data_IF_615039934151
#
_entry.id   IF_615039934151
#
_cell.length_a   1.000
_cell.length_b   1.000
_cell.length_c   1.000
_cell.angle_alpha   90.00
_cell.angle_beta   90.00
_cell.angle_gamma   90.00
#
_symmetry.space_group_name_H-M   'P 1'
#
loop_
_entity.id
_entity.type
_entity.pdbx_description
1 polymer ?
#
# COMPACT_ATOMS: atom_id res chain seq x y z
N UNK A 1 -17.55 27.50 5.09
CA UNK A 1 -16.93 28.84 5.08
C UNK A 1 -16.80 28.54 3.93
N UNK A 2 -16.82 29.75 3.02
CA UNK A 2 -16.42 29.88 1.43
C UNK A 2 -15.30 29.95 1.20
N UNK A 3 -14.76 29.34 0.26
CA UNK A 3 -13.17 28.60 0.06
C UNK A 3 -12.13 30.32 0.00
N UNK A 4 -12.73 30.96 -0.81
CA UNK A 4 -11.89 32.36 -0.73
C UNK A 4 -11.92 32.99 0.85
N UNK A 5 -12.72 33.37 1.55
CA UNK A 5 -12.58 33.38 2.67
C UNK A 5 -11.48 32.86 3.42
N UNK A 6 -11.52 31.31 3.56
CA UNK A 6 -10.98 30.80 4.17
C UNK A 6 -9.86 30.87 3.62
N UNK A 7 -9.05 30.99 2.26
CA UNK A 7 -8.01 31.16 2.07
C UNK A 7 -7.61 32.31 2.39
N UNK A 8 -7.94 33.57 2.25
CA UNK A 8 -7.75 34.76 3.12
C UNK A 8 -7.31 34.77 4.40
N UNK A 9 -7.92 33.91 5.36
CA UNK A 9 -8.38 33.88 6.67
C UNK A 9 -6.34 33.05 7.13
N UNK A 10 -5.88 32.12 6.03
CA UNK A 10 -5.06 30.92 6.21
C UNK A 10 -3.81 32.37 5.74
N UNK A 11 -4.12 32.50 5.08
CA UNK A 11 -2.89 33.57 4.68
C UNK A 11 -2.69 34.77 5.51
N UNK A 12 -2.93 34.94 6.74
CA UNK A 12 -2.53 35.80 7.81
C UNK A 12 -1.62 35.02 8.49
N UNK A 13 -1.19 34.05 8.15
CA UNK A 13 -0.23 33.31 9.46
C UNK A 13 0.76 32.11 8.30
N UNK A 14 0.19 31.88 7.12
CA UNK A 14 0.71 31.07 6.53
C UNK A 14 1.47 32.01 5.33
N UNK A 15 2.24 31.54 4.76
CA UNK A 15 3.23 32.37 3.69
C UNK A 15 2.72 31.90 2.04
N UNK A 16 2.96 33.09 1.29
CA UNK A 16 1.98 32.78 0.06
C UNK A 16 3.06 31.02 -0.91
N UNK A 17 3.75 30.58 -0.58
CA UNK A 17 4.58 29.29 -1.15
C UNK A 17 3.39 28.20 -0.19
N UNK A 18 2.81 28.31 0.95
CA UNK A 18 1.96 27.39 1.40
C UNK A 18 0.81 27.51 1.01
N UNK A 19 0.33 28.38 0.55
CA UNK A 19 -0.96 28.51 -0.06
C UNK A 19 -0.96 28.12 -2.08
N UNK A 20 -1.05 27.43 -2.27
CA UNK A 20 -0.61 26.89 -3.91
C UNK A 20 -1.58 27.57 -4.78
N UNK A 21 -1.36 28.62 -6.22
CA UNK A 21 -1.48 29.44 -6.46
C UNK A 21 -2.56 28.14 -7.63
N UNK A 22 -2.15 27.01 -7.72
CA UNK A 22 -2.94 26.06 -8.58
C UNK A 22 -3.40 24.96 -7.84
N UNK A 23 -4.23 25.04 -7.34
CA UNK A 23 -4.72 23.62 -6.89
C UNK A 23 -5.09 22.48 -7.12
N UNK A 24 -5.48 22.37 -8.67
CA UNK A 24 -5.48 21.13 -9.62
C UNK A 24 -5.18 19.64 -9.37
N UNK A 25 -3.59 19.99 -9.38
CA UNK A 25 -2.76 18.60 -9.06
C UNK A 25 -3.40 18.28 -7.68
N UNK A 26 -4.09 18.78 -6.50
CA UNK A 26 -4.63 17.86 -5.34
C UNK A 26 -5.46 17.94 -5.25
N UNK A 27 -6.34 17.66 -6.45
CA UNK A 27 -7.84 17.87 -6.05
C UNK A 27 -8.40 15.99 -6.64
N UNK A 28 -7.77 15.33 -7.51
CA UNK A 28 -8.34 14.69 -8.51
C UNK A 28 -7.32 13.62 -7.90
N UNK A 29 -8.00 12.49 -7.38
CA UNK A 29 -7.25 10.97 -6.95
C UNK A 29 -6.73 10.42 -8.34
N UNK A 30 -5.48 9.32 -7.70
CA UNK A 30 -4.71 8.52 -8.56
C UNK A 30 -5.96 7.88 -9.72
N UNK A 31 -6.96 7.31 -9.57
CA UNK A 31 -7.73 6.90 -10.12
C UNK A 31 -8.59 7.26 -11.31
N UNK A 32 -8.47 9.09 -10.92
CA UNK A 32 -9.67 10.04 -11.49
C UNK A 32 -10.96 9.85 -11.31
N UNK A 33 -11.35 8.97 -10.13
CA UNK A 33 -12.54 8.47 -10.13
C UNK A 33 -13.09 9.18 -8.44
N UNK A 34 -12.27 9.97 -7.95
CA UNK A 34 -13.01 11.07 -7.06
C UNK A 34 -12.13 12.36 -6.96
N UNK A 35 -13.18 13.18 -6.95
CA UNK A 35 -12.47 15.02 -6.86
C UNK A 35 -12.62 15.52 -5.80
N UNK A 36 -11.76 16.45 -5.05
CA UNK A 36 -12.46 17.08 -3.90
C UNK A 36 -13.17 18.65 -4.58
N UNK A 37 -13.59 18.79 -3.70
CA UNK A 37 -14.66 19.88 -3.67
C UNK A 37 -14.69 20.77 -2.73
N UNK A 38 -14.87 22.38 -2.90
CA UNK A 38 -15.00 23.25 -2.29
C UNK A 38 -14.26 23.17 -1.12
N UNK A 39 -13.46 22.92 -1.39
CA UNK A 39 -11.87 23.18 -0.10
C UNK A 39 -10.81 23.65 -0.66
N UNK A 40 -9.88 24.07 0.22
CA UNK A 40 -8.49 24.96 -0.36
C UNK A 40 -7.39 24.05 0.19
N UNK A 41 -6.23 24.43 -0.98
CA UNK A 41 -5.30 23.27 -0.42
C UNK A 41 -3.92 24.07 0.40
N UNK A 42 -3.41 23.57 1.45
CA UNK A 42 -2.82 23.91 2.51
C UNK A 42 -1.05 23.41 2.52
N UNK A 43 -0.32 23.54 2.01
CA UNK A 43 1.37 23.00 1.90
C UNK A 43 2.10 23.49 3.16
N UNK A 44 2.00 23.43 4.35
CA UNK A 44 2.71 23.80 5.44
C UNK A 44 4.22 23.32 5.04
N UNK A 45 5.26 24.38 5.52
CA UNK A 45 6.60 24.10 5.80
C UNK A 45 6.77 23.78 6.45
N UNK A 46 6.21 23.71 7.93
CA UNK A 46 6.99 23.03 9.14
C UNK A 46 5.63 22.64 9.95
N UNK A 47 6.32 21.13 10.68
CA UNK A 47 5.34 21.28 11.82
C UNK A 47 4.63 22.35 12.60
N UNK A 48 5.48 23.67 12.95
CA UNK A 48 4.58 24.19 13.53
C UNK A 48 3.75 24.92 13.02
N UNK A 49 3.79 25.17 11.47
CA UNK A 49 2.84 25.50 10.91
C UNK A 49 1.40 24.63 10.48
N UNK A 50 1.55 23.28 10.51
CA UNK A 50 0.65 22.45 10.65
C UNK A 50 -0.16 22.13 11.92
N UNK A 51 0.73 22.15 13.09
CA UNK A 51 -0.26 22.90 14.25
C UNK A 51 -1.08 24.09 14.25
N UNK A 52 -0.55 24.91 13.83
CA UNK A 52 -1.32 26.61 13.76
C UNK A 52 -2.69 26.12 12.67
N UNK A 53 -2.27 25.52 12.00
CA UNK A 53 -3.41 25.24 10.83
C UNK A 53 -4.07 24.02 11.37
N UNK A 54 -4.13 23.51 11.83
CA UNK A 54 -4.59 22.49 12.74
C UNK A 54 -5.91 23.05 14.22
N UNK A 55 -5.04 23.75 14.88
CA UNK A 55 -5.59 24.67 16.19
C UNK A 55 -6.54 25.62 15.15
N UNK A 56 -6.47 26.52 14.18
CA UNK A 56 -7.02 27.07 13.23
C UNK A 56 -8.38 26.32 12.71
N UNK A 57 -8.62 25.18 12.12
CA UNK A 57 -9.01 24.58 11.52
C UNK A 57 -10.17 23.99 12.63
N UNK A 58 -9.54 23.84 13.91
CA UNK A 58 -10.51 23.16 15.39
C UNK A 58 -10.86 24.24 15.82
N UNK A 59 -10.53 25.32 15.94
CA UNK A 59 -11.47 26.82 16.75
C UNK A 59 -12.60 26.84 15.55
N UNK A 60 -12.45 26.77 13.86
CA UNK A 60 -13.92 27.82 12.99
C UNK A 60 -14.29 25.88 12.92
N UNK A 61 -14.30 24.40 13.61
CA UNK A 61 -15.00 23.85 12.77
C UNK A 61 -14.62 23.34 11.28
N UNK A 62 -13.45 23.70 10.75
CA UNK A 62 -13.13 23.11 9.36
C UNK A 62 -13.12 21.86 9.39
N UNK A 63 -13.20 21.21 8.31
CA UNK A 63 -12.49 19.49 7.98
C UNK A 63 -11.00 19.65 7.45
N UNK A 64 -10.48 18.65 7.59
CA UNK A 64 -9.29 18.42 7.40
C UNK A 64 -8.94 17.10 6.91
N UNK A 65 -8.72 16.84 5.65
CA UNK A 65 -8.42 15.90 4.73
C UNK A 65 -6.62 15.88 4.27
N UNK A 66 -6.33 14.92 5.30
CA UNK A 66 -4.46 14.91 5.38
C UNK A 66 -4.26 14.35 3.66
N UNK A 67 -3.46 14.96 3.19
CA UNK A 67 -2.57 13.73 1.95
C UNK A 67 -1.38 14.12 1.78
N UNK A 68 -0.65 13.18 1.36
CA UNK A 68 0.64 13.01 0.88
C UNK A 68 0.88 12.88 -0.64
N UNK A 69 1.72 12.10 -1.44
CA UNK A 69 1.93 11.71 -2.56
C UNK A 69 0.62 11.56 -3.38
N UNK A 70 -0.64 11.75 -2.87
CA UNK A 70 -1.78 11.48 -3.36
C UNK A 70 -1.71 10.46 -4.54
N UNK A 71 -1.12 9.40 -4.44
CA UNK A 71 -0.87 8.23 -4.92
C UNK A 71 -2.11 7.12 -4.87
N UNK A 72 -3.08 6.91 -3.27
CA UNK A 72 -3.74 6.38 -2.95
C UNK A 72 -4.92 5.98 -3.57
N UNK A 73 -5.65 4.56 -3.70
CA UNK A 73 -7.05 4.02 -4.57
C UNK A 73 -8.22 4.15 -4.55
N UNK A 74 -8.67 4.38 -3.11
CA UNK A 74 -9.95 4.18 -2.18
C UNK A 74 -10.72 5.85 -2.13
N UNK A 75 -9.73 6.80 -2.38
CA UNK A 75 -10.37 8.01 -2.11
C UNK A 75 -10.39 8.74 -0.84
N UNK A 76 -9.34 8.28 -0.27
CA UNK A 76 -8.74 8.43 1.49
C UNK A 76 -8.02 9.95 1.61
N UNK A 77 -7.40 10.51 0.18
CA UNK A 77 -7.04 11.67 -0.13
C UNK A 77 -7.90 12.98 0.15
N UNK A 78 -9.15 12.50 -0.80
CA UNK A 78 -10.10 13.52 -1.43
C UNK A 78 -11.02 14.56 -0.43
N UNK A 79 -11.15 15.55 -0.80
CA UNK A 79 -12.48 16.49 0.81
C UNK A 79 -13.56 16.55 -0.05
N UNK A 80 -14.45 16.92 0.84
CA UNK A 80 -15.70 17.17 0.66
C UNK A 80 -15.53 18.84 1.51
N UNK A 81 -15.03 19.75 1.24
CA UNK A 81 -15.19 20.83 1.78
C UNK A 81 -14.18 20.43 2.75
N UNK A 82 -13.69 21.97 3.37
CA UNK A 82 -12.52 22.19 4.15
C UNK A 82 -11.50 22.24 3.87
N UNK A 83 -10.10 21.87 4.32
CA UNK A 83 -9.01 21.64 3.52
C UNK A 83 -8.06 20.83 3.21
N UNK A 84 -7.72 20.52 2.11
CA UNK A 84 -6.56 19.21 1.82
C UNK A 84 -5.44 19.98 2.65
N UNK A 85 -4.92 18.96 3.59
CA UNK A 85 -3.65 19.64 4.23
C UNK A 85 -2.78 18.56 3.71
N UNK A 86 -1.55 18.88 2.48
CA UNK A 86 -0.98 18.31 1.42
C UNK A 86 0.37 18.77 2.29
N UNK A 87 0.92 17.53 2.92
CA UNK A 87 2.69 17.18 3.61
C UNK A 87 3.66 17.49 2.36
N UNK A 88 4.06 17.81 1.28
CA UNK A 88 4.33 17.21 0.14
C UNK A 88 6.09 18.37 0.53
N UNK A 89 5.76 19.38 1.77
CA UNK A 89 6.68 20.59 1.94
C UNK A 89 7.65 19.82 3.01
N UNK A 90 7.27 19.41 3.79
CA UNK A 90 7.76 18.66 5.04
C UNK A 90 8.28 17.06 4.29
N UNK A 91 9.54 17.45 3.60
CA UNK A 91 10.50 16.70 3.30
C UNK A 91 11.94 16.45 3.35
N UNK A 92 11.98 16.55 4.92
CA UNK A 92 13.94 16.84 5.10
C UNK A 92 14.19 15.10 5.80
N UNK A 93 15.15 14.69 5.29
CA UNK A 93 15.74 13.75 6.05
C UNK A 93 16.91 14.26 6.96
N UNK A 94 15.65 14.34 8.26
CA UNK A 94 16.19 14.99 9.88
C UNK A 94 17.89 14.14 10.55
N UNK A 95 17.78 13.15 10.25
CA UNK A 95 18.70 12.19 11.19
C UNK A 95 19.20 11.12 10.70
N UNK A 96 20.06 10.07 10.32
CA UNK A 96 20.50 8.76 10.18
C UNK A 96 21.50 8.51 11.06
N UNK A 97 20.95 7.34 11.95
CA UNK A 97 22.14 6.95 13.15
C UNK A 97 22.56 5.75 12.38
N UNK A 98 23.69 5.20 11.97
CA UNK A 98 24.13 4.28 11.86
C UNK A 98 24.40 2.80 13.02
N UNK A 99 24.49 3.59 14.16
CA UNK A 99 24.51 2.88 15.15
C UNK A 99 23.71 2.24 15.38
N UNK A 100 22.02 2.75 15.35
CA UNK A 100 20.99 2.21 15.78
C UNK A 100 20.30 1.79 14.66
N UNK A 101 20.95 1.82 13.06
CA UNK A 101 20.54 1.65 11.91
C UNK A 101 18.95 2.45 11.97
N UNK A 102 18.94 3.27 12.07
CA UNK A 102 17.57 4.10 11.45
C UNK A 102 17.80 5.09 10.91
N UNK A 103 16.39 5.55 10.64
CA UNK A 103 16.34 7.12 9.92
C UNK A 103 15.16 7.89 10.16
N UNK A 104 15.74 8.86 10.73
CA UNK A 104 14.19 10.14 10.96
C UNK A 104 13.77 10.93 9.48
N UNK A 105 12.83 10.88 9.85
CA UNK A 105 12.09 11.82 8.31
C UNK A 105 10.66 12.55 8.69
N UNK A 106 10.97 13.93 7.81
CA UNK A 106 9.68 14.55 7.41
C UNK A 106 8.65 13.42 6.69
N UNK A 107 7.33 13.76 7.18
CA UNK A 107 6.33 12.49 6.47
C UNK A 107 5.74 12.91 5.20
N UNK A 108 6.63 14.01 4.51
CA UNK A 108 6.20 14.83 3.47
C UNK A 108 7.45 13.67 2.05
N UNK A 109 8.43 13.13 2.87
CA UNK A 109 9.59 12.54 1.93
C UNK A 109 9.18 11.51 1.10
N UNK A 110 9.57 11.74 -0.09
CA UNK A 110 9.02 10.75 -0.97
C UNK A 110 9.91 9.18 -0.75
N UNK A 111 9.10 8.10 -0.54
CA UNK A 111 9.75 6.71 -0.50
C UNK A 111 11.43 6.58 -1.57
N UNK A 112 11.45 6.65 -2.05
CA UNK A 112 12.59 6.54 -3.52
C UNK A 112 13.75 7.30 -2.62
N UNK A 113 12.82 8.66 -2.04
CA UNK A 113 14.14 9.40 -1.64
C UNK A 113 15.17 8.82 -0.34
N UNK A 114 14.14 8.11 0.32
CA UNK A 114 14.74 7.81 1.80
C UNK A 114 15.33 6.36 1.65
N UNK A 115 15.38 5.36 0.25
CA UNK A 115 15.99 4.54 0.12
C UNK A 115 17.52 4.98 -0.49
N UNK A 116 17.23 6.28 -1.53
CA UNK A 116 18.68 6.55 -1.82
C UNK A 116 20.03 6.90 -0.80
N UNK A 117 18.77 7.93 0.26
CA UNK A 117 19.88 8.13 1.43
C UNK A 117 19.70 7.43 2.08
N UNK A 118 19.56 5.76 2.16
CA UNK A 118 19.89 4.73 2.73
C UNK A 118 20.84 4.07 2.23
N UNK A 119 21.02 4.02 1.30
CA UNK A 119 21.83 3.30 0.03
C UNK A 119 23.04 4.44 -0.03
N UNK A 120 23.56 5.65 0.07
CA UNK A 120 24.26 6.05 0.29
C UNK A 120 24.87 6.33 1.92
N UNK A 121 24.54 5.60 2.44
CA UNK A 121 25.12 5.44 4.27
C UNK A 121 25.62 4.09 4.37
N UNK A 122 25.16 2.79 3.07
CA UNK A 122 25.46 1.80 3.12
C UNK A 122 24.08 0.90 4.00
N UNK A 123 23.03 1.33 3.89
CA UNK A 123 22.20 0.54 4.54
C UNK A 123 20.93 0.40 3.25
N UNK A 124 19.65 -0.18 3.89
CA UNK A 124 18.91 -0.63 2.65
C UNK A 124 17.30 -0.24 3.60
N UNK A 125 16.74 0.24 3.23
CA UNK A 125 15.52 0.30 3.75
C UNK A 125 14.06 -0.86 2.62
N UNK A 126 13.90 -1.54 3.39
CA UNK A 126 13.03 -2.21 2.52
C UNK A 126 11.82 -2.33 2.36
N UNK A 127 10.80 -0.87 2.31
CA UNK A 127 9.70 -0.56 1.70
C UNK A 127 9.94 -0.50 0.35
N UNK A 128 9.14 -1.36 -0.82
CA UNK A 128 8.84 -1.23 -2.27
C UNK A 128 7.60 -1.51 -2.88
N UNK A 129 7.39 -0.57 -3.43
CA UNK A 129 5.96 0.20 -3.90
C UNK A 129 6.13 0.33 -5.45
N UNK A 130 4.64 0.13 -6.33
CA UNK A 130 4.90 0.24 -7.53
C UNK A 130 4.89 2.16 -7.65
N UNK A 131 4.68 3.07 -6.29
CA UNK A 131 4.92 4.15 -6.61
C UNK A 131 5.54 4.73 -5.88
N UNK A 132 7.00 4.48 -5.20
CA UNK A 132 7.86 4.40 -4.70
C UNK A 132 8.46 5.90 -5.17
N UNK A 133 8.42 6.11 -6.50
CA UNK A 133 9.06 7.39 -6.78
C UNK A 133 7.97 8.79 -6.50
N UNK A 134 7.01 8.77 -6.00
CA UNK A 134 5.79 9.51 -6.17
C UNK A 134 4.93 9.63 -4.37
N UNK A 135 5.00 8.21 -3.73
CA UNK A 135 4.41 8.28 -2.66
C UNK A 135 4.93 8.73 -1.56
N UNK A 136 4.82 9.11 -0.43
CA UNK A 136 5.11 9.36 0.89
C UNK A 136 5.48 8.85 2.30
N UNK A 137 6.37 8.81 3.00
CA UNK A 137 6.38 8.29 4.22
C UNK A 137 5.13 8.21 5.22
N UNK A 138 4.91 9.43 5.17
CA UNK A 138 3.13 9.61 5.96
C UNK A 138 2.16 9.32 5.78
N UNK A 139 2.10 8.98 4.38
CA UNK A 139 1.12 8.38 3.46
C UNK A 139 1.07 6.95 3.52
N UNK A 140 2.19 6.30 3.43
CA UNK A 140 2.46 4.70 3.63
C UNK A 140 2.51 4.42 4.58
N UNK A 141 2.73 5.37 6.09
CA UNK A 141 2.41 5.26 7.82
C UNK A 141 0.94 4.74 7.53
N UNK A 142 0.18 6.19 7.17
CA UNK A 142 -0.93 6.53 7.53
C UNK A 142 -1.91 4.78 6.71
N UNK A 143 -1.71 3.81 5.96
CA UNK A 143 -2.18 3.10 5.20
C UNK A 143 -1.80 2.43 5.95
N UNK A 144 -0.12 2.10 6.92
CA UNK A 144 0.10 0.99 7.05
C UNK A 144 0.37 -0.23 5.69
N UNK A 145 1.59 0.88 4.65
CA UNK A 145 1.62 -0.06 3.48
C UNK A 145 2.24 -1.23 3.46
N UNK A 146 2.37 -2.23 2.48
CA UNK A 146 2.72 -3.13 2.88
C UNK A 146 3.94 -3.36 1.10
N UNK A 147 4.20 -4.18 0.53
CA UNK A 147 4.43 -4.39 -0.44
C UNK A 147 5.75 -5.09 -0.99
N UNK A 148 6.77 -5.71 -1.81
CA UNK A 148 7.30 -6.92 -2.15
C UNK A 148 8.22 -7.34 -1.30
N UNK A 149 8.63 -6.75 -0.27
CA UNK A 149 9.26 -7.33 0.18
C UNK A 149 8.64 -7.33 1.98
N UNK A 150 7.74 -7.80 2.55
CA UNK A 150 6.32 -7.63 3.21
C UNK A 150 6.89 -8.99 3.77
N UNK A 151 7.47 -9.89 3.09
CA UNK A 151 7.64 -11.52 3.49
C UNK A 151 8.71 -11.75 4.34
N UNK A 152 9.62 -10.92 3.77
CA UNK A 152 10.83 -10.95 4.87
C UNK A 152 11.01 -9.68 6.04
N UNK A 153 10.62 -8.38 6.12
CA UNK A 153 10.61 -7.18 6.75
C UNK A 153 9.25 -6.38 7.00
N UNK A 154 7.92 -7.09 6.78
CA UNK A 154 6.90 -6.65 7.23
C UNK A 154 6.69 -5.32 6.86
N UNK A 155 5.33 -4.82 7.13
CA UNK A 155 4.72 -3.47 6.72
C UNK A 155 5.62 -2.18 7.58
N UNK A 156 4.53 -1.18 6.46
CA UNK A 156 4.94 0.09 7.65
C UNK A 156 4.96 -0.17 9.17
N UNK A 157 4.14 -0.58 9.74
CA UNK A 157 4.03 -1.09 11.26
C UNK A 157 5.31 -1.31 11.76
N UNK A 158 5.83 -2.36 11.02
CA UNK A 158 6.83 -3.45 11.44
C UNK A 158 8.57 -2.75 11.52
N UNK A 159 8.20 -1.71 10.74
CA UNK A 159 9.85 -0.51 10.23
C UNK A 159 9.41 0.84 10.94
N UNK A 160 8.25 1.17 11.49
CA UNK A 160 8.27 2.37 12.01
C UNK A 160 8.96 2.42 13.81
N UNK A 161 9.89 3.08 14.12
CA UNK A 161 10.26 2.81 15.69
C UNK A 161 9.46 3.68 16.34
N UNK A 162 9.48 5.25 15.51
CA UNK A 162 8.95 6.36 16.26
C UNK A 162 8.17 7.23 15.47
N UNK A 163 6.98 8.14 16.04
CA UNK A 163 6.42 8.89 14.86
C UNK A 163 6.22 9.90 16.14
N UNK A 164 6.11 11.01 15.04
CA UNK A 164 5.16 12.16 15.49
C UNK A 164 4.09 12.59 14.52
N UNK A 165 3.17 12.98 15.52
CA UNK A 165 2.02 13.23 15.60
C UNK A 165 1.14 14.75 16.13
N UNK A 166 0.71 15.79 14.71
CA UNK A 166 -0.36 16.43 15.01
C UNK A 166 -1.66 16.19 15.64
N UNK A 167 -2.29 16.51 17.02
CA UNK A 167 -3.57 16.14 17.25
C UNK A 167 -4.64 16.75 16.81
N UNK A 168 -5.94 16.13 16.83
CA UNK A 168 -6.78 17.54 16.39
C UNK A 168 -7.14 18.63 17.25
N UNK A 169 -6.62 18.81 18.17
CA UNK A 169 -6.45 19.99 19.27
C UNK A 169 -4.67 20.85 18.95
N UNK A 170 -4.21 20.22 17.88
CA UNK A 170 -3.12 21.13 17.21
C UNK A 170 -2.33 20.90 18.44
N UNK A 171 -2.18 19.93 19.65
CA UNK A 171 -0.70 19.24 19.82
C UNK A 171 -0.46 18.57 18.79
N UNK A 172 1.31 18.00 19.58
CA UNK A 172 2.26 17.59 18.87
C UNK A 172 2.38 16.30 20.14
N UNK A 173 2.10 14.86 19.49
CA UNK A 173 2.96 14.13 20.24
C UNK A 173 4.06 13.40 19.61
N UNK A 174 4.93 13.46 20.11
CA UNK A 174 6.78 13.18 19.60
C UNK A 174 7.25 12.35 19.96
N UNK A 175 7.77 11.07 19.41
CA UNK A 175 8.37 10.12 19.99
C UNK A 175 9.64 9.91 19.19
N UNK A 176 10.20 10.25 18.62
CA UNK A 176 11.37 10.19 16.82
C UNK A 176 12.33 9.40 18.07
N UNK A 177 12.25 8.14 18.77
CA UNK A 177 13.42 7.76 19.34
C UNK A 177 13.92 6.24 18.83
N UNK A 178 14.89 6.03 18.20
CA UNK A 178 14.99 4.76 17.74
C UNK A 178 15.74 3.76 18.41
N UNK A 179 14.20 3.71 19.41
CA UNK A 179 14.11 2.35 20.32
C UNK A 179 13.29 1.12 19.82
N UNK A 180 13.66 0.16 19.82
CA UNK A 180 13.46 -1.28 19.44
C UNK A 180 12.44 -1.82 20.78
N UNK A 181 13.02 -1.07 21.38
CA UNK A 181 11.89 -1.53 23.18
C UNK A 181 11.71 -0.28 23.62
N UNK A 182 10.58 -0.50 24.07
CA UNK A 182 9.70 0.49 24.99
C UNK A 182 8.04 0.05 25.38
N UNK A 183 7.95 -0.16 26.74
CA UNK A 183 6.59 -0.66 27.15
C UNK A 183 7.06 0.75 28.21
N UNK A 184 7.14 1.86 28.01
CA UNK A 184 6.55 2.86 28.82
C UNK A 184 5.36 3.13 28.66
N UNK A 185 4.36 2.64 28.90
CA UNK A 185 2.96 3.03 28.68
C UNK A 185 2.58 2.05 27.08
N UNK A 186 1.48 2.81 27.06
CA UNK A 186 1.09 2.29 25.86
C UNK A 186 1.61 2.72 24.73
N UNK A 187 2.08 1.96 23.56
CA UNK A 187 2.99 2.48 22.31
C UNK A 187 1.77 3.16 21.51
N UNK A 188 1.57 5.10 21.93
CA UNK A 188 0.32 5.33 20.81
C UNK A 188 0.81 5.48 18.84
N UNK A 189 2.32 5.02 18.88
CA UNK A 189 2.45 5.38 17.40
C UNK A 189 1.32 4.04 16.69
N UNK A 190 0.70 2.87 17.51
CA UNK A 190 -0.03 2.19 16.50
C UNK A 190 -1.05 2.32 16.58
N UNK A 191 -1.95 3.54 16.83
CA UNK A 191 -3.23 4.16 17.16
C UNK A 191 -2.97 5.09 15.81
N UNK A 192 -2.19 5.41 15.13
CA UNK A 192 -1.73 6.34 13.65
C UNK A 192 -1.58 5.41 12.73
N UNK A 193 -0.61 4.51 12.75
CA UNK A 193 -0.55 3.85 11.70
C UNK A 193 -1.40 2.72 11.59
N UNK A 194 -2.19 2.70 10.14
CA UNK A 194 -3.07 2.39 9.41
C UNK A 194 -4.49 3.27 9.67
N UNK A 195 -4.29 4.45 10.56
CA UNK A 195 -5.79 5.32 10.59
C UNK A 195 -6.06 5.93 9.30
N UNK A 196 -5.34 6.22 8.21
CA UNK A 196 -6.10 6.68 6.93
C UNK A 196 -5.51 8.54 7.48
N UNK A 197 -5.44 8.69 8.59
CA UNK A 197 -5.16 10.04 8.83
C UNK A 197 -6.60 10.53 8.99
N UNK A 198 -7.18 9.67 10.12
CA UNK A 198 -8.73 10.14 10.87
C UNK A 198 -8.33 10.30 12.10
N UNK A 199 -6.97 9.67 12.81
CA UNK A 199 -6.95 10.35 13.97
C UNK A 199 -5.59 10.81 14.83
N UNK A 200 -5.05 11.21 13.69
CA UNK A 200 -4.08 12.06 13.66
C UNK A 200 -3.21 12.40 12.19
N UNK A 201 -2.64 13.41 12.19
CA UNK A 201 -1.63 13.78 10.86
C UNK A 201 -0.34 13.60 11.02
N UNK A 202 0.45 12.77 10.55
CA UNK A 202 2.09 12.44 10.62
C UNK A 202 2.48 13.33 10.32
N UNK A 203 3.82 13.74 10.95
CA UNK A 203 4.29 15.00 10.79
C UNK A 203 6.18 14.05 10.62
N UNK A 204 5.93 12.98 11.01
CA UNK A 204 7.79 12.37 10.83
C UNK A 204 7.62 11.60 11.54
N UNK A 205 8.63 10.77 10.87
CA UNK A 205 8.90 9.21 11.87
C UNK A 205 10.58 8.56 11.81
N UNK A 206 10.65 8.14 12.61
CA UNK A 206 12.17 7.40 13.00
C UNK A 206 12.06 5.92 12.49
N UNK A 207 12.35 4.97 11.38
CA UNK A 207 12.01 4.00 10.59
C UNK A 207 13.74 3.41 10.85
N UNK A 208 13.13 1.92 10.88
CA UNK A 208 14.67 0.75 10.96
C UNK A 208 15.28 1.00 9.29
N UNK A 209 16.41 1.32 9.69
CA UNK A 209 17.44 0.33 8.18
C UNK A 209 18.01 -0.97 8.30
N UNK A 210 17.68 -1.48 7.46
CA UNK A 210 18.58 -2.74 7.61
C UNK A 210 20.02 -2.62 6.57
N UNK A 211 20.93 -4.21 6.99
CA UNK A 211 22.26 -4.43 6.15
C UNK A 211 21.74 -4.21 4.43
N UNK A 212 22.63 -3.99 3.56
CA UNK A 212 22.24 -4.07 2.27
C UNK A 212 22.22 -5.28 1.84
N UNK A 213 21.10 -6.09 1.50
CA UNK A 213 21.53 -7.36 0.36
C UNK A 213 22.77 -7.13 -0.43
N UNK A 214 23.65 -8.34 -0.65
CA UNK A 214 24.22 -8.99 -1.07
C UNK A 214 24.85 -9.52 -2.00
N UNK A 215 23.35 -10.57 -1.72
CA UNK A 215 23.60 -11.63 -2.91
C UNK A 215 21.91 -11.86 -3.19
N UNK A 216 21.52 -11.66 -4.74
CA UNK A 216 20.14 -11.85 -4.90
C UNK A 216 19.73 -12.85 -6.00
N UNK A 217 19.05 -13.57 -5.58
CA UNK A 217 18.86 -15.12 -6.90
C UNK A 217 17.46 -15.04 -7.23
N UNK A 218 16.82 -14.96 -8.48
CA UNK A 218 15.35 -14.66 -9.24
C UNK A 218 15.13 -15.69 -9.29
N UNK A 219 13.97 -16.35 -9.51
CA UNK A 219 13.72 -17.50 -10.34
C UNK A 219 11.90 -17.37 -10.25
N UNK A 220 11.71 -17.87 -11.91
CA UNK A 220 10.28 -17.50 -12.45
C UNK A 220 9.65 -19.24 -12.52
N UNK A 221 9.12 -19.83 -11.69
CA UNK A 221 8.24 -20.95 -11.97
C UNK A 221 7.33 -21.17 -12.46
N UNK A 222 6.56 -22.22 -13.43
CA UNK A 222 5.53 -22.26 -13.75
C UNK A 222 5.20 -23.76 -13.26
N UNK A 223 3.50 -23.62 -13.12
CA UNK A 223 2.79 -24.48 -12.11
C UNK A 223 1.49 -24.71 -12.96
N UNK A 224 0.61 -25.78 -12.74
CA UNK A 224 -0.60 -26.53 -12.97
C UNK A 224 -1.76 -25.77 -12.74
N UNK A 225 -1.24 -25.39 -11.36
CA UNK A 225 -2.58 -25.00 -10.29
C UNK A 225 -1.87 -24.27 -8.96
N UNK A 226 -2.48 -23.34 -8.34
CA UNK A 226 -2.34 -22.37 -6.86
C UNK A 226 -2.11 -23.39 -5.88
N UNK A 227 -2.54 -24.65 -6.27
CA UNK A 227 -2.19 -25.79 -4.87
C UNK A 227 -0.55 -25.90 -4.88
N UNK A 228 -0.27 -26.20 -6.07
CA UNK A 228 1.27 -26.71 -6.17
C UNK A 228 1.95 -25.59 -5.56
N UNK A 229 1.55 -24.49 -6.28
CA UNK A 229 2.12 -22.86 -5.85
C UNK A 229 2.18 -23.01 -4.07
N UNK A 230 1.34 -23.09 -3.41
CA UNK A 230 1.49 -23.05 -1.97
C UNK A 230 2.24 -23.86 -1.50
N UNK A 231 1.90 -25.27 -1.70
CA UNK A 231 3.20 -26.23 -1.25
C UNK A 231 4.33 -26.09 -1.38
N UNK A 232 4.77 -25.37 -2.63
CA UNK A 232 5.84 -24.53 -3.29
C UNK A 232 6.35 -23.78 -2.08
N UNK A 233 5.77 -22.49 -1.64
CA UNK A 233 5.98 -21.48 -0.82
C UNK A 233 6.02 -22.57 0.67
N UNK A 234 5.38 -23.25 1.02
CA UNK A 234 5.81 -23.98 2.24
C UNK A 234 6.81 -24.94 2.17
N UNK A 235 7.32 -25.25 0.87
CA UNK A 235 9.02 -26.10 1.48
C UNK A 235 9.43 -25.06 1.45
N UNK A 236 9.79 -23.50 0.64
CA UNK A 236 10.64 -22.68 0.16
C UNK A 236 10.97 -21.85 1.44
N UNK A 237 10.05 -21.63 2.08
CA UNK A 237 9.91 -21.07 3.39
C UNK A 237 10.63 -22.15 4.47
N UNK A 238 10.58 -23.53 4.61
CA UNK A 238 11.20 -23.91 5.20
C UNK A 238 12.72 -24.17 5.29
N UNK A 239 12.95 -24.39 3.96
CA UNK A 239 14.63 -24.30 3.53
C UNK A 239 15.03 -23.25 3.52
N UNK A 240 14.45 -22.12 3.31
CA UNK A 240 15.51 -21.07 2.92
C UNK A 240 15.07 -19.54 3.92
N UNK A 241 13.91 -19.83 4.96
CA UNK A 241 13.64 -19.42 6.12
C UNK A 241 13.55 -17.87 5.64
N UNK A 242 14.22 -16.75 6.31
CA UNK A 242 14.47 -15.42 6.48
C UNK A 242 14.79 -14.85 4.65
N UNK A 243 15.81 -15.67 4.38
CA UNK A 243 15.79 -15.31 3.11
C UNK A 243 15.38 -15.25 1.65
N UNK A 244 13.72 -15.97 2.05
CA UNK A 244 12.31 -15.84 1.00
C UNK A 244 12.34 -14.26 1.27
N UNK A 245 12.70 -13.35 -0.19
CA UNK A 245 12.11 -11.77 0.00
C UNK A 245 10.54 -11.51 -0.61
N UNK A 246 10.65 -12.45 -1.73
CA UNK A 246 9.25 -12.46 -2.18
C UNK A 246 8.87 -13.63 -3.38
N UNK A 247 7.29 -13.78 -3.30
CA UNK A 247 6.98 -14.63 -3.67
C UNK A 247 5.70 -14.56 -4.32
N UNK A 248 5.45 -13.76 -5.82
CA UNK A 248 4.83 -13.39 -6.40
C UNK A 248 3.55 -14.59 -7.30
N UNK A 249 2.38 -14.91 -6.97
CA UNK A 249 1.48 -15.81 -7.92
C UNK A 249 1.30 -14.86 -8.83
N UNK A 250 1.35 -15.00 -10.20
CA UNK A 250 0.42 -14.74 -11.56
C UNK A 250 0.12 -16.22 -12.42
N UNK A 251 -1.24 -15.11 -12.51
CA UNK A 251 -2.00 -16.21 -13.65
C UNK A 251 -1.31 -15.96 -15.24
N UNK A 252 -1.62 -16.81 -15.67
CA UNK A 252 -1.69 -17.20 -17.66
C UNK A 252 -1.86 -15.90 -17.77
N UNK A 253 -3.06 -15.25 -17.72
CA UNK A 253 -3.78 -14.19 -18.65
C UNK A 253 -2.95 -13.14 -18.02
N UNK A 254 -2.75 -12.96 -17.15
CA UNK A 254 -2.04 -11.60 -15.94
C UNK A 254 -0.54 -11.11 -17.03
N UNK A 255 -0.23 -12.87 -16.62
CA UNK A 255 1.87 -12.48 -17.63
C UNK A 255 1.92 -12.05 -18.89
N UNK A 256 0.31 -12.91 -20.12
CA UNK A 256 0.18 -12.33 -21.11
C UNK A 256 0.20 -10.78 -21.17
N UNK A 257 -0.75 -10.55 -20.48
CA UNK A 257 -1.07 -8.96 -20.59
C UNK A 257 0.35 -8.19 -20.74
N UNK A 258 0.98 -8.42 -19.29
CA UNK A 258 2.61 -7.90 -19.63
C UNK A 258 3.65 -8.12 -19.99
N UNK A 259 3.63 -9.43 -20.47
CA UNK A 259 4.83 -9.72 -21.92
C UNK A 259 4.10 -8.66 -22.46
N UNK A 260 3.39 -8.85 -23.65
CA UNK A 260 2.42 -7.90 -24.54
C UNK A 260 2.72 -6.47 -24.24
N UNK A 261 2.94 -6.15 -23.09
CA UNK A 261 2.49 -4.77 -22.73
C UNK A 261 3.85 -4.11 -22.71
N UNK A 262 5.38 -5.18 -21.91
CA UNK A 262 6.65 -4.64 -21.75
C UNK A 262 7.04 -5.05 -23.45
N UNK A 263 7.04 -5.99 -24.22
CA UNK A 263 7.56 -6.33 -25.64
C UNK A 263 8.44 -7.39 -24.58
N UNK A 264 8.65 -8.40 -24.02
CA UNK A 264 9.47 -9.66 -23.67
C UNK A 264 8.48 -10.58 -24.02
N UNK A 265 9.48 -11.74 -24.13
CA UNK A 265 8.95 -13.03 -24.09
C UNK A 265 8.21 -13.76 -22.40
N UNK A 266 7.04 -14.32 -22.65
CA UNK A 266 6.92 -15.14 -21.88
C UNK A 266 7.73 -16.28 -21.41
N UNK A 267 8.74 -16.32 -20.20
CA UNK A 267 8.91 -17.04 -19.58
C UNK A 267 9.26 -18.72 -19.92
N UNK A 268 7.92 -19.07 -19.44
CA UNK A 268 7.32 -20.46 -19.23
C UNK A 268 5.81 -20.55 -19.84
N UNK A 269 5.70 -21.15 -20.25
CA UNK A 269 4.24 -21.88 -20.87
C UNK A 269 3.51 -22.76 -19.72
N UNK A 270 2.55 -21.87 -18.92
CA UNK A 270 1.69 -23.10 -17.50
C UNK A 270 0.52 -21.80 -17.25
N UNK A 271 -0.53 -22.47 -16.61
CA UNK A 271 -1.48 -21.78 -16.30
C UNK A 271 -0.84 -20.62 -15.42
N UNK A 272 -0.40 -20.82 -14.51
CA UNK A 272 0.00 -20.38 -13.22
C UNK A 272 1.22 -20.27 -12.76
N UNK A 273 2.06 -19.04 -12.34
CA UNK A 273 3.33 -19.05 -12.83
C UNK A 273 3.39 -18.43 -10.92
N UNK A 274 4.88 -18.11 -10.75
CA UNK A 274 6.33 -17.76 -9.26
C UNK A 274 6.73 -17.33 -9.40
N UNK A 275 7.01 -15.85 -9.41
CA UNK A 275 8.31 -15.70 -9.50
C UNK A 275 8.67 -15.32 -7.98
N UNK A 276 9.74 -15.85 -7.59
CA UNK A 276 10.44 -15.88 -6.23
C UNK A 276 11.62 -14.84 -5.96
N UNK A 277 12.16 -14.36 -4.71
CA UNK A 277 13.07 -13.90 -4.85
C UNK A 277 13.83 -14.53 -3.46
N UNK A 278 15.02 -14.84 -3.46
CA UNK A 278 16.06 -14.76 -2.40
C UNK A 278 17.05 -14.18 -2.21
N UNK A 279 17.29 -13.46 -0.94
CA UNK A 279 17.80 -12.45 -0.29
C UNK A 279 19.32 -12.49 0.46
N UNK A 280 20.03 -11.88 0.63
CA UNK A 280 21.60 -12.56 1.68
C UNK A 280 22.15 -11.50 1.95
N UNK A 281 22.15 -10.88 2.89
CA UNK A 281 23.26 -9.82 3.52
C UNK A 281 24.37 -9.74 3.21
N UNK A 282 25.01 -11.49 3.49
CA UNK A 282 26.58 -11.66 3.01
C UNK A 282 26.25 -12.31 1.22
N UNK A 283 27.86 -12.24 1.07
CA UNK A 283 28.27 -13.01 -0.16
C UNK A 283 27.77 -14.43 0.05
N UNK A 284 26.91 -15.18 -1.00
CA UNK A 284 26.87 -16.38 -1.10
C UNK A 284 27.28 -16.64 -2.64
N UNK A 285 28.05 -17.26 -3.10
CA UNK A 285 28.39 -18.14 -4.18
C UNK A 285 27.31 -19.08 -4.67
N UNK A 286 27.26 -19.71 -3.45
CA UNK A 286 26.48 -21.09 -3.77
C UNK A 286 24.93 -21.16 -3.85
N UNK A 287 24.13 -19.86 -3.47
CA UNK A 287 22.95 -19.23 -3.06
C UNK A 287 22.02 -19.99 -4.88
N UNK A 288 22.72 -19.48 -5.86
CA UNK A 288 22.28 -20.18 -7.23
C UNK A 288 22.08 -21.54 -7.05
N UNK A 289 23.22 -22.05 -6.69
CA UNK A 289 22.87 -23.78 -7.35
C UNK A 289 22.16 -24.64 -6.32
N UNK A 290 21.84 -23.47 -4.97
CA UNK A 290 21.17 -24.33 -3.67
C UNK A 290 19.40 -24.20 -4.00
N UNK A 291 19.18 -23.08 -4.74
CA UNK A 291 18.45 -22.57 -5.50
C UNK A 291 17.55 -23.97 -6.34
N UNK A 292 18.55 -23.90 -7.15
CA UNK A 292 18.26 -24.35 -8.30
C UNK A 292 17.94 -26.65 -8.00
N UNK A 293 18.82 -26.69 -7.01
CA UNK A 293 18.45 -27.94 -6.46
C UNK A 293 17.21 -28.32 -5.97
N UNK A 294 17.50 -27.31 -4.99
CA UNK A 294 15.70 -27.35 -4.08
C UNK A 294 14.65 -27.41 -5.19
N UNK A 295 14.49 -25.86 -6.45
CA UNK A 295 13.71 -26.57 -6.97
C UNK A 295 13.24 -27.53 -8.39
N UNK A 296 14.48 -28.56 -8.52
CA UNK A 296 14.40 -29.56 -8.76
C UNK A 296 13.77 -30.78 -8.15
N UNK A 297 13.77 -30.47 -6.53
CA UNK A 297 13.32 -31.37 -5.80
C UNK A 297 12.21 -30.98 -5.24
N UNK A 298 11.54 -29.94 -5.37
CA UNK A 298 10.09 -29.72 -4.76
C UNK A 298 9.45 -29.10 -5.97
N UNK A 299 9.00 -29.64 -7.10
CA UNK A 299 8.10 -29.21 -8.03
C UNK A 299 7.86 -28.21 -8.87
N UNK A 300 9.54 -27.66 -8.78
CA UNK A 300 9.81 -26.59 -9.75
C UNK A 300 10.82 -26.86 -10.75
N UNK A 301 10.90 -27.81 -11.28
CA UNK A 301 11.66 -28.44 -12.80
C UNK A 301 11.29 -27.62 -13.54
N UNK A 302 10.11 -26.92 -13.88
CA UNK A 302 9.34 -26.03 -14.93
C UNK A 302 9.90 -24.92 -14.55
N UNK A 303 11.11 -24.31 -14.36
CA UNK A 303 11.22 -22.92 -13.63
C UNK A 303 12.79 -22.39 -14.73
N UNK A 304 12.86 -21.15 -14.60
CA UNK A 304 14.17 -20.16 -14.96
C UNK A 304 15.38 -19.82 -13.36
N UNK A 305 16.14 -19.60 -13.29
CA UNK A 305 17.17 -19.16 -12.59
C UNK A 305 17.77 -17.92 -13.57
N UNK A 306 17.67 -16.29 -12.88
CA UNK A 306 18.12 -15.46 -13.89
C UNK A 306 19.67 -15.68 -13.69
N UNK A 307 20.56 -15.90 -14.54
CA UNK A 307 21.50 -15.87 -14.95
C UNK A 307 22.71 -14.45 -14.86
N UNK A 308 21.72 -13.31 -15.02
CA UNK A 308 22.30 -11.41 -15.25
C UNK A 308 21.34 -11.04 -14.24
N UNK A 309 21.94 -9.68 -14.27
CA UNK A 309 20.87 -8.19 -13.47
C UNK A 309 19.88 -7.85 -14.86
N UNK A 310 20.11 -8.10 -15.84
CA UNK A 310 19.49 -7.25 -17.41
C UNK A 310 18.12 -8.80 -17.32
N UNK A 311 18.19 -10.01 -16.59
CA UNK A 311 17.65 -11.30 -16.91
C UNK A 311 16.55 -10.94 -15.16
N UNK A 312 17.42 -10.66 -14.71
CA UNK A 312 16.33 -10.71 -13.45
C UNK A 312 15.44 -9.33 -13.44
N UNK A 313 16.02 -8.48 -14.03
CA UNK A 313 15.00 -7.20 -14.10
C UNK A 313 14.09 -7.29 -14.97
N UNK A 314 14.49 -7.89 -16.39
CA UNK A 314 13.61 -8.62 -17.19
C UNK A 314 12.07 -9.14 -16.39
N UNK A 315 12.64 -10.07 -15.74
CA UNK A 315 11.57 -11.01 -15.03
C UNK A 315 10.88 -10.31 -14.02
N UNK A 316 11.34 -9.36 -13.11
CA UNK A 316 10.20 -8.22 -11.87
C UNK A 316 9.26 -7.36 -13.10
N UNK A 317 10.41 -7.01 -14.20
CA UNK A 317 8.83 -6.28 -15.34
C UNK A 317 8.29 -7.04 -15.68
N UNK A 318 7.95 -7.84 -16.22
CA UNK A 318 6.86 -9.01 -16.13
C UNK A 318 5.65 -8.71 -14.45
N UNK A 319 6.20 -9.02 -14.00
CA UNK A 319 5.74 -8.93 -12.75
C UNK A 319 4.75 -7.42 -12.71
N UNK A 320 5.78 -6.29 -12.62
CA UNK A 320 5.52 -4.85 -12.01
C UNK A 320 4.51 -4.05 -13.22
N UNK A 321 4.96 -4.51 -14.23
CA UNK A 321 3.75 -4.10 -15.59
C UNK A 321 2.71 -4.65 -15.40
N UNK A 322 1.94 -5.82 -14.86
CA UNK A 322 1.12 -6.34 -15.24
C UNK A 322 -0.08 -5.30 -14.69
N UNK A 323 -0.44 -4.07 -13.84
CA UNK A 323 -0.65 -2.81 -13.50
C UNK A 323 -0.85 -1.95 -14.70
N UNK A 324 0.03 -1.84 -14.99
CA UNK A 324 -0.24 -0.72 -16.15
C UNK A 324 -0.62 -1.61 -17.72
N UNK A 325 -0.05 -3.08 -17.91
CA UNK A 325 -1.03 -3.37 -18.56
C UNK A 325 -2.24 -3.81 -18.78
N UNK A 326 -2.73 -3.75 -17.75
CA UNK A 326 -4.60 -3.85 -17.82
C UNK A 326 -5.01 -2.62 -17.49
N UNK A 327 -4.29 -1.58 -18.35
CA UNK A 327 -5.22 -0.24 -18.74
C UNK A 327 -5.72 -0.65 -20.17
N UNK A 328 -4.96 -1.58 -21.50
CA UNK A 328 -5.08 -1.98 -22.04
C UNK A 328 -6.68 -2.79 -22.87
N UNK A 329 -7.34 -2.92 -21.36
CA UNK A 329 -8.42 -4.02 -21.11
C UNK A 329 -9.67 -2.71 -20.93
N UNK A 330 -9.45 -1.49 -20.83
CA UNK A 330 -10.61 -0.66 -20.20
C UNK A 330 -10.65 -0.57 -18.85
N UNK A 331 -12.15 0.06 -18.01
CA UNK A 331 -12.42 0.06 -16.94
C UNK A 331 -12.53 -1.40 -16.14
N UNK A 332 -11.97 -1.42 -15.02
CA UNK A 332 -11.84 -2.48 -14.40
C UNK A 332 -12.69 -1.96 -12.93
N UNK A 333 -13.21 -3.09 -12.35
CA UNK A 333 -13.09 -3.35 -10.91
C UNK A 333 -12.51 -4.05 -10.51
N UNK A 334 -11.68 -3.33 -9.41
CA UNK A 334 -10.30 -3.96 -8.56
C UNK A 334 -10.36 -4.28 -6.68
N UNK A 335 -10.09 -5.18 -7.12
CA UNK A 335 -10.15 -6.07 -5.67
C UNK A 335 -9.03 -6.27 -5.53
N UNK A 336 -8.05 -5.05 -4.13
CA UNK A 336 -7.28 -5.70 -3.24
C UNK A 336 -7.42 -6.50 -2.10
N UNK A 337 -7.29 -7.93 -1.73
CA UNK A 337 -7.61 -8.48 -0.67
C UNK A 337 -6.50 -9.18 -0.46
N UNK A 338 -6.75 -10.07 1.07
CA UNK A 338 -6.10 -11.06 1.35
C UNK A 338 -6.86 -12.51 1.94
N UNK A 339 -6.43 -13.51 1.71
CA UNK A 339 -6.58 -14.60 2.48
C UNK A 339 -5.71 -15.47 3.34
N UNK A 340 -5.92 -16.39 4.08
CA UNK A 340 -5.33 -17.09 4.57
C UNK A 340 -4.34 -17.70 3.32
N UNK A 341 -2.96 -17.94 3.19
CA UNK A 341 -2.51 -18.94 2.32
C UNK A 341 -3.14 -19.92 1.91
N UNK A 342 -3.08 -20.79 2.76
CA UNK A 342 -4.04 -22.33 2.94
C UNK A 342 -5.36 -21.89 1.92
N UNK A 343 -6.10 -20.87 2.11
CA UNK A 343 -7.20 -20.79 1.24
C UNK A 343 -7.37 -20.08 0.06
N UNK A 344 -6.08 -19.74 -0.26
CA UNK A 344 -5.93 -18.90 -1.56
C UNK A 344 -6.65 -19.81 -3.12
N UNK A 345 -5.83 -21.02 -2.84
CA UNK A 345 -6.39 -22.05 -4.16
C UNK A 345 -8.23 -21.75 -4.49
N UNK A 346 -8.46 -22.31 -2.99
CA UNK A 346 -10.05 -22.41 -2.79
C UNK A 346 -10.94 -21.63 -3.43
N UNK A 347 -10.32 -20.19 -2.64
CA UNK A 347 -11.00 -18.56 -2.72
C UNK A 347 -10.99 -18.41 -4.94
N UNK A 348 -9.77 -18.56 -5.25
CA UNK A 348 -9.61 -18.22 -6.47
C UNK A 348 -10.66 -19.22 -7.11
N UNK A 349 -10.60 -20.20 -7.32
CA UNK A 349 -11.32 -21.69 -8.25
C UNK A 349 -12.84 -21.01 -8.08
N UNK A 350 -13.59 -20.85 -6.65
CA UNK A 350 -14.82 -20.43 -6.17
C UNK A 350 -15.34 -19.30 -6.59
N UNK A 351 -15.09 -18.45 -6.34
CA UNK A 351 -15.15 -16.67 -6.53
C UNK A 351 -14.98 -16.55 -7.91
N UNK A 352 -14.08 -17.21 -8.45
CA UNK A 352 -14.07 -17.15 -10.24
C UNK A 352 -15.25 -18.23 -11.14
N UNK A 353 -15.69 -18.91 -9.92
CA UNK A 353 -16.51 -19.93 -10.63
C UNK A 353 -18.30 -19.18 -10.90
N UNK A 354 -18.13 -18.18 -9.86
CA UNK A 354 -19.79 -17.78 -9.19
C UNK A 354 -19.42 -16.33 -10.00
N UNK A 355 -18.45 -15.92 -10.11
CA UNK A 355 -18.47 -14.68 -11.20
C UNK A 355 -18.54 -15.33 -12.53
N UNK A 356 -18.00 -16.23 -12.88
CA UNK A 356 -18.13 -16.40 -14.41
C UNK A 356 -19.59 -16.70 -14.74
N UNK A 357 -20.56 -17.73 -13.25
CA UNK A 357 -21.12 -18.17 -13.55
C UNK A 357 -23.17 -16.48 -14.08
N UNK A 358 -22.48 -15.55 -13.12
CA UNK A 358 -23.23 -14.85 -12.74
C UNK A 358 -22.77 -13.63 -13.82
N UNK A 359 -21.33 -13.31 -14.53
CA UNK A 359 -21.41 -12.41 -15.63
C UNK A 359 -20.41 -13.56 -16.77
N UNK A 360 -21.20 -13.80 -17.39
CA UNK A 360 -19.95 -14.52 -18.65
C UNK A 360 -19.26 -14.12 -19.44
N UNK A 361 -19.35 -12.66 -19.56
CA UNK A 361 -18.08 -11.63 -20.27
C UNK A 361 -17.25 -11.09 -19.60
N UNK A 362 -17.42 -11.59 -17.69
CA UNK A 362 -16.28 -11.37 -17.14
C UNK A 362 -14.58 -12.13 -17.66
N UNK A 363 -13.46 -10.85 -17.28
CA UNK A 363 -12.21 -11.63 -17.41
C UNK A 363 -11.74 -11.19 -16.19
N UNK A 364 -10.89 -11.98 -15.65
CA UNK A 364 -10.30 -12.18 -14.19
C UNK A 364 -8.47 -12.20 -14.91
N UNK A 365 -7.96 -11.12 -13.95
CA UNK A 365 -6.85 -10.62 -14.06
C UNK A 365 -6.48 -10.68 -12.41
N UNK A 366 -5.73 -12.21 -12.50
CA UNK A 366 -5.17 -12.69 -10.78
C UNK A 366 -3.45 -12.71 -11.06
N UNK A 367 -3.21 -11.72 -10.00
CA UNK A 367 -1.47 -11.97 -9.52
C UNK A 367 -1.94 -11.23 -8.00
N UNK A 368 -0.72 -11.46 -7.40
CA UNK A 368 -0.39 -10.68 -6.24
C UNK A 368 0.50 -11.34 -4.98
N UNK A 369 1.09 -11.03 -4.00
CA UNK A 369 1.89 -11.74 -2.94
C UNK A 369 1.09 -12.64 -2.49
N UNK A 370 1.61 -13.92 -3.17
CA UNK A 370 0.84 -15.60 -2.37
C UNK A 370 1.61 -15.69 -0.71
N UNK A 371 2.99 -14.95 -1.00
CA UNK A 371 3.78 -15.10 0.47
C UNK A 371 3.36 -14.58 1.19
N UNK A 372 2.24 -13.51 1.71
CA UNK A 372 1.30 -13.27 2.74
C UNK A 372 -0.03 -13.07 2.40
N UNK A 373 -0.44 -13.88 1.57
CA UNK A 373 -1.86 -14.53 1.11
C UNK A 373 -2.63 -12.88 0.46
N UNK A 374 -2.25 -11.78 -0.20
CA UNK A 374 -2.57 -10.85 -0.64
C UNK A 374 -2.68 -11.27 -2.17
N UNK A 375 -3.86 -10.32 -2.70
CA UNK A 375 -4.00 -11.25 -4.09
C UNK A 375 -5.21 -9.49 -4.53
N UNK A 376 -4.28 -9.24 -5.79
CA UNK A 376 -5.26 -8.44 -6.77
C UNK A 376 -5.75 -9.23 -7.37
N UNK A 377 -7.38 -9.46 -7.43
CA UNK A 377 -8.16 -10.29 -8.09
C UNK A 377 -8.80 -8.86 -8.76
N UNK A 378 -8.53 -8.62 -9.67
CA UNK A 378 -9.28 -7.85 -10.69
C UNK A 378 -9.96 -8.27 -11.66
N UNK A 379 -11.21 -7.91 -12.08
CA UNK A 379 -12.19 -7.97 -13.05
C UNK A 379 -12.30 -6.77 -14.07
N UNK A 380 -12.61 -7.54 -15.16
CA UNK A 380 -12.91 -6.36 -16.45
C UNK A 380 -14.30 -6.81 -17.36
N UNK A 381 -14.58 -6.18 -17.92
CA UNK A 381 -15.28 -6.60 -19.06
C UNK A 381 -15.70 -5.55 -20.09
N UNK A 382 -16.35 -5.91 -21.24
CA UNK A 382 -15.88 -5.47 -22.74
C UNK A 382 -15.62 -3.75 -22.21
N UNK A 383 -14.99 -3.81 -23.49
CA UNK A 383 -14.23 -2.47 -22.90
C UNK A 383 -15.30 -1.04 -23.87
N UNK A 384 -16.54 -1.83 -24.87
CA UNK A 384 -17.25 -0.82 -25.19
C UNK A 384 -18.10 -0.58 -24.09
N UNK A 385 -18.16 -1.05 -23.13
CA UNK A 385 -19.38 -0.59 -21.51
C UNK A 385 -18.34 0.68 -21.08
N UNK A 386 -17.18 1.05 -21.03
CA UNK A 386 -16.50 2.27 -19.99
C UNK A 386 -16.94 1.96 -19.11
N UNK A 387 -17.44 2.96 -18.12
CA UNK A 387 -17.64 3.47 -16.89
C UNK A 387 -18.74 3.19 -16.53
N UNK A 388 -19.96 2.45 -17.32
CA UNK A 388 -21.10 1.34 -17.44
C UNK A 388 -20.83 0.21 -16.63
N UNK A 389 -19.46 -0.22 -16.64
CA UNK A 389 -18.97 -1.18 -15.67
C UNK A 389 -19.42 -0.92 -14.36
N UNK A 390 -18.85 0.16 -13.61
CA UNK A 390 -19.28 0.85 -12.50
C UNK A 390 -20.80 0.65 -12.16
N UNK A 391 -21.69 0.07 -12.80
CA UNK A 391 -22.99 -0.48 -12.74
C UNK A 391 -22.99 -1.92 -11.66
N UNK A 392 -21.89 -2.54 -12.46
CA UNK A 392 -21.86 -3.65 -11.92
C UNK A 392 -21.50 -4.21 -10.46
N UNK A 393 -20.52 -3.22 -10.36
CA UNK A 393 -19.53 -3.02 -9.24
C UNK A 393 -20.14 -3.52 -8.09
N UNK A 394 -20.89 -2.99 -7.30
CA UNK A 394 -21.91 -3.67 -5.89
C UNK A 394 -22.16 -5.16 -6.12
N UNK A 395 -22.62 -5.59 -7.33
CA UNK A 395 -22.58 -6.98 -7.85
C UNK A 395 -21.73 -7.83 -7.66
N UNK A 396 -20.60 -7.41 -8.44
CA UNK A 396 -19.01 -8.33 -8.12
C UNK A 396 -18.60 -7.68 -6.82
N UNK A 397 -18.85 -6.78 -6.26
CA UNK A 397 -17.94 -6.37 -4.64
C UNK A 397 -18.96 -7.62 -3.84
N UNK A 398 -20.03 -7.61 -4.31
CA UNK A 398 -21.17 -8.48 -3.07
C UNK A 398 -20.35 -10.52 -3.49
N UNK A 399 -20.03 -10.11 -4.57
CA UNK A 399 -20.04 -11.78 -4.93
C UNK A 399 -18.48 -12.20 -4.23
N UNK A 400 -17.13 -11.27 -4.84
CA UNK A 400 -15.82 -11.52 -3.91
C UNK A 400 -15.41 -10.89 -2.68
N UNK A 401 -16.45 -10.45 -1.89
CA UNK A 401 -15.93 -9.88 -0.46
C UNK A 401 -17.05 -11.75 0.03
N UNK A 402 -18.12 -12.18 -0.31
CA UNK A 402 -18.66 -12.77 0.22
C UNK A 402 -17.42 -14.38 0.28
N UNK A 403 -16.53 -14.44 -0.49
CA UNK A 403 -15.98 -15.31 -0.93
C UNK A 403 -14.49 -15.15 -0.13
N UNK A 404 -14.02 -13.82 -0.08
CA UNK A 404 -13.33 -13.56 1.34
C UNK A 404 -13.75 -13.33 2.77
N UNK A 405 -14.55 -12.88 3.39
CA UNK A 405 -15.14 -13.65 4.66
C UNK A 405 -15.43 -14.91 4.51
N UNK A 406 -15.79 -15.93 3.99
CA UNK A 406 -16.11 -16.87 3.70
C UNK A 406 -14.73 -17.80 3.67
N UNK A 407 -13.66 -17.52 3.25
CA UNK A 407 -12.00 -18.16 3.70
C UNK A 407 -11.58 -16.86 4.79
N UNK A 408 -12.12 -16.88 5.72
CA UNK A 408 -11.76 -15.92 6.52
C UNK A 408 -10.44 -14.75 6.23
N UNK A 409 -10.86 -13.88 5.36
CA UNK A 409 -9.58 -13.08 4.72
C UNK A 409 -10.44 -11.49 5.08
N UNK A 410 -9.68 -10.55 4.56
CA UNK A 410 -9.68 -9.26 4.42
C UNK A 410 -10.27 -8.90 3.45
N UNK A 411 -10.89 -7.22 3.04
CA UNK A 411 -11.49 -6.67 1.52
C UNK A 411 -10.64 -6.02 1.52
N UNK A 412 -9.37 -5.34 2.82
CA UNK A 412 -8.12 -4.53 2.06
C UNK A 412 -6.91 -5.12 2.81
N UNK A 413 -5.79 -5.22 1.52
CA UNK A 413 -4.96 -5.79 2.51
C UNK A 413 -3.41 -4.89 2.20
N UNK A 414 -3.99 -4.22 1.19
CA UNK A 414 -2.73 -2.95 1.01
C UNK A 414 -3.58 -1.66 1.08
N UNK A 415 -4.36 -1.20 0.46
CA UNK A 415 -4.77 -0.08 0.11
C UNK A 415 -6.13 0.52 1.12
N UNK A 416 -6.33 0.44 2.04
CA UNK A 416 -6.78 0.92 3.09
C UNK A 416 -8.46 0.49 3.04
N UNK A 417 -9.49 1.39 3.43
CA UNK A 417 -10.52 1.49 3.45
C UNK A 417 -11.75 3.04 2.76
N UNK A 418 -11.05 3.71 3.02
CA UNK A 418 -11.27 4.86 2.49
C UNK A 418 -12.51 5.20 2.36
N UNK A 419 -12.87 5.53 1.24
CA UNK A 419 -14.49 6.28 1.18
C UNK A 419 -15.12 5.16 0.16
N UNK A 420 -14.03 4.27 -0.66
CA UNK A 420 -14.90 3.18 -1.70
C UNK A 420 -15.53 1.81 -0.45
N UNK A 421 -14.67 1.66 0.07
CA UNK A 421 -14.83 0.41 0.72
C UNK A 421 -15.83 0.56 2.30
N UNK A 422 -15.64 1.73 2.84
CA UNK A 422 -16.42 2.36 4.55
C UNK A 422 -17.70 1.49 4.14
N UNK A 423 -18.74 1.36 3.50
CA UNK A 423 -19.92 0.24 3.43
C UNK A 423 -20.00 -0.83 4.03
N UNK A 424 -19.03 -1.34 3.25
CA UNK A 424 -18.67 -3.15 3.59
C UNK A 424 -18.19 -3.34 4.65
N UNK A 425 -17.41 -2.26 5.37
CA UNK A 425 -16.68 -2.62 7.04
C UNK A 425 -17.64 -3.44 8.25
N UNK A 426 -18.97 -2.98 7.92
CA UNK A 426 -19.86 -3.52 8.92
C UNK A 426 -20.46 -4.82 8.58
N UNK A 427 -19.73 -5.75 7.27
CA UNK A 427 -19.67 -6.70 6.74
C UNK A 427 -18.49 -7.98 7.44
N UNK A 428 -17.32 -6.93 7.60
CA UNK A 428 -15.93 -7.14 7.76
C UNK A 428 -15.87 -7.32 9.02
N UNK A 429 -16.35 -6.06 10.26
CA UNK A 429 -15.76 -6.13 11.35
C UNK A 429 -17.03 -6.36 12.30
N UNK A 430 -17.57 -6.80 13.51
CA UNK A 430 -18.35 -7.08 14.24
C UNK A 430 -18.64 -5.26 15.03
N UNK A 431 -20.05 -5.45 15.13
CA UNK A 431 -20.46 -4.10 16.04
C UNK A 431 -19.41 -3.73 17.21
N UNK A 432 -18.99 -4.64 18.07
CA UNK A 432 -18.58 -4.07 18.96
C UNK A 432 -16.90 -3.40 18.68
N UNK A 433 -16.20 -4.05 17.49
CA UNK A 433 -15.28 -3.38 16.78
C UNK A 433 -15.30 -2.10 16.08
N UNK A 434 -16.77 -2.24 15.47
CA UNK A 434 -16.89 -0.67 15.01
C UNK A 434 -16.77 0.16 16.12
N UNK A 435 -17.70 0.00 16.99
CA UNK A 435 -17.86 0.49 18.17
C UNK A 435 -17.10 1.03 18.98
N UNK A 436 -15.80 0.32 18.89
CA UNK A 436 -14.59 0.68 19.53
C UNK A 436 -14.19 1.69 18.79
N UNK A 437 -13.53 1.19 17.61
CA UNK A 437 -13.23 2.30 16.64
C UNK A 437 -13.58 3.85 16.19
N UNK A 438 -15.19 4.09 17.05
CA UNK A 438 -15.90 4.65 17.04
C UNK A 438 -15.69 5.48 17.88
N UNK A 439 -15.30 4.83 19.28
CA UNK A 439 -14.98 5.30 20.73
C UNK A 439 -13.99 6.12 20.59
N UNK A 440 -12.63 5.96 19.66
CA UNK A 440 -11.28 6.08 19.89
C UNK A 440 -11.43 7.05 19.02
N UNK A 441 -11.97 6.80 17.81
CA UNK A 441 -12.08 8.19 17.01
C UNK A 441 -12.70 9.83 17.79
N UNK A 442 -13.89 9.58 18.67
CA UNK A 442 -14.81 10.31 18.98
C UNK A 442 -13.72 11.00 20.36
N UNK A 443 -12.99 10.21 21.15
CA UNK A 443 -11.92 10.33 22.38
C UNK A 443 -10.92 11.49 21.30
N UNK A 444 -10.37 11.37 20.36
CA UNK A 444 -9.25 12.01 19.70
C UNK A 444 -9.62 13.01 19.26
N UNK A 445 -10.82 13.21 18.22
CA UNK A 445 -11.59 13.76 17.23
C UNK A 445 -12.88 14.11 17.21
N UNK A 446 -13.19 14.72 18.78
CA UNK A 446 -14.64 15.08 19.05
C UNK A 446 -15.38 15.77 18.10
N UNK A 447 -15.01 16.28 17.31
CA UNK A 447 -15.26 17.55 16.26
C UNK A 447 -15.93 16.89 14.84
N UNK A 448 -15.22 15.39 14.71
CA UNK A 448 -14.68 14.81 13.63
C UNK A 448 -14.01 15.79 12.36
N UNK A 449 -13.32 16.37 12.62
CA UNK A 449 -12.52 17.26 11.65
C UNK A 449 -11.71 16.61 10.62
N UNK A 450 -10.95 15.52 11.65
CA UNK A 450 -9.79 14.81 10.46
C UNK A 450 -10.43 13.70 9.94
N UNK A 451 -9.89 13.63 8.34
CA UNK A 451 -10.38 12.98 7.14
C UNK A 451 -12.06 12.43 7.06
N UNK A 452 -13.05 13.39 7.38
CA UNK A 452 -14.01 12.67 7.45
C UNK A 452 -14.47 12.28 6.57
N UNK A 453 -15.66 11.54 6.87
CA UNK A 453 -16.79 10.00 6.09
C UNK A 453 -15.52 9.43 5.25
N UNK A 454 -14.35 8.81 5.74
CA UNK A 454 -13.26 8.02 5.41
C UNK A 454 -13.57 6.73 7.13
N UNK A 455 -13.21 5.93 6.20
CA UNK A 455 -13.01 4.46 6.99
C UNK A 455 -14.05 3.98 8.06
N UNK A 456 -14.37 4.84 8.22
CA UNK A 456 -15.75 4.27 9.43
C UNK A 456 -17.10 4.34 8.47
N UNK A 457 -18.07 3.77 9.07
CA UNK A 457 -19.17 4.17 8.32
C UNK A 457 -20.20 4.95 9.04
N UNK A 458 -21.00 5.71 8.21
CA UNK A 458 -21.55 6.73 8.99
C UNK A 458 -22.78 5.94 10.13
#
# INVERSE_FOLDING_TARGET
MHSALLRQQLAAFLSPAELPDDDAPFLLDQRKRYTSTDCVVVQPASVENVQKTVRFCAQHRIAITPQGGNTGLVGGSVAHGGIVLNLGKLNRIRHISLADNAITVDAGCILQNVQTAAAEHGRFFPLSLASEGSCQIGGNIACNAGGLNVLRYGTMRDLVLGLEVALPNGELVSHLHPLHKNTTGYELKHLFIGSEGTLGIITGATLKLFAPQQTTETAWVGLDNVQAAISLLSNIKNHFAERLCSFELVSRFALQLSAAHSRLAEPLNAEWHILLELTDSLPRHDLQDELAEFLCQNGGEHSIIAQSDQQRRDLWTLRENISAAQRSLGTSIKHDIAVPIARTAEFIEQCGRDLTEQHPDIQLVVFGHLGDGSLHYNTFFPNELGDSVYRREEAVNATVYRHVLHNHGTIAAEHGIGTLKKSWLPQVRTADEIALMRAIKSQLDPNHLFNPNKLLPD
#
